data_IF_040592179147
#
_entry.id   IF_040592179147
#
_cell.length_a   1.000
_cell.length_b   1.000
_cell.length_c   1.000
_cell.angle_alpha   90.00
_cell.angle_beta   90.00
_cell.angle_gamma   90.00
#
_symmetry.space_group_name_H-M   'P 1'
#
loop_
_entity.id
_entity.type
_entity.pdbx_description
1 polymer ?
#
# COMPACT_ATOMS: atom_id res chain seq x y z
N UNK A 1 23.89 -13.82 -13.95
CA UNK A 1 22.55 -14.20 -13.46
C UNK A 1 22.89 -13.80 -11.57
N UNK A 2 22.51 -12.19 -11.33
CA UNK A 2 22.91 -12.08 -10.08
C UNK A 2 21.15 -12.42 -9.23
N UNK A 3 21.42 -13.50 -8.48
CA UNK A 3 20.53 -14.15 -7.88
C UNK A 3 20.29 -12.46 -6.22
N UNK A 4 19.57 -11.63 -6.69
CA UNK A 4 19.08 -11.37 -5.33
C UNK A 4 18.46 -11.85 -4.73
N UNK A 5 18.70 -12.13 -3.82
CA UNK A 5 18.35 -12.52 -2.28
C UNK A 5 17.28 -11.58 -2.00
N UNK A 6 15.85 -11.96 -2.72
CA UNK A 6 14.74 -11.24 -1.93
C UNK A 6 14.53 -11.81 -0.53
N UNK A 7 15.17 -11.27 0.13
CA UNK A 7 14.28 -11.67 1.42
C UNK A 7 12.88 -10.99 1.57
N UNK A 8 12.49 -12.64 1.75
CA UNK A 8 10.88 -12.88 2.07
C UNK A 8 10.23 -12.34 2.85
N UNK A 9 9.63 -11.03 2.85
CA UNK A 9 8.42 -10.01 4.14
C UNK A 9 7.93 -11.41 4.31
N UNK A 10 7.65 -11.93 5.93
CA UNK A 10 6.74 -12.31 6.45
C UNK A 10 6.15 -11.90 7.02
N UNK A 11 4.71 -11.67 6.49
CA UNK A 11 3.89 -10.98 6.87
C UNK A 11 2.98 -11.01 8.69
N UNK A 12 2.99 -12.58 8.77
CA UNK A 12 2.17 -13.06 9.98
C UNK A 12 3.18 -12.30 11.36
N UNK A 13 4.50 -12.90 10.70
CA UNK A 13 5.49 -12.58 11.93
C UNK A 13 5.54 -11.17 12.19
N UNK A 14 5.95 -10.59 11.33
CA UNK A 14 6.23 -8.79 10.75
C UNK A 14 4.68 -8.33 12.12
N UNK A 15 3.48 -8.75 11.65
CA UNK A 15 2.47 -8.44 12.85
C UNK A 15 2.19 -8.72 14.24
N UNK A 16 2.74 -10.36 14.22
CA UNK A 16 2.76 -10.66 15.66
C UNK A 16 3.79 -10.04 16.44
N UNK A 17 5.31 -9.33 16.22
CA UNK A 17 6.10 -8.99 16.37
C UNK A 17 5.30 -7.33 16.33
N UNK A 18 4.70 -6.85 15.97
CA UNK A 18 4.23 -5.67 15.77
C UNK A 18 3.07 -5.25 17.02
N UNK A 19 2.58 -6.56 17.05
CA UNK A 19 1.04 -6.31 18.33
C UNK A 19 2.02 -6.27 19.15
N UNK A 20 2.91 -7.32 19.67
CA UNK A 20 3.99 -7.30 20.89
C UNK A 20 4.34 -5.71 21.45
N UNK A 21 5.02 -5.45 20.05
CA UNK A 21 5.36 -3.71 20.38
C UNK A 21 3.81 -2.77 20.61
N UNK A 22 2.88 -3.11 20.41
CA UNK A 22 1.72 -2.17 20.38
C UNK A 22 1.98 -2.34 21.90
N UNK A 23 1.44 -3.40 22.14
CA UNK A 23 0.92 -3.51 23.77
C UNK A 23 2.26 -3.13 24.24
N UNK A 24 3.41 -3.14 24.17
CA UNK A 24 4.45 -2.82 25.06
C UNK A 24 4.39 -1.34 25.20
N UNK A 25 3.81 -0.71 24.18
CA UNK A 25 3.65 0.85 24.27
C UNK A 25 3.17 1.42 24.65
N UNK A 26 1.84 0.78 25.13
CA UNK A 26 0.55 1.25 25.23
C UNK A 26 0.31 0.92 27.03
N UNK A 27 1.18 -0.39 27.31
CA UNK A 27 1.78 -0.13 28.43
C UNK A 27 2.08 0.72 29.37
N UNK A 28 3.14 1.13 28.59
CA UNK A 28 4.53 1.97 29.26
C UNK A 28 3.16 3.54 28.91
N UNK A 29 2.47 4.03 28.19
CA UNK A 29 1.83 5.22 28.16
C UNK A 29 0.07 4.45 29.21
N UNK A 30 0.09 4.13 29.92
CA UNK A 30 -0.94 3.76 30.87
C UNK A 30 -0.11 3.77 31.90
N UNK A 31 0.79 3.34 32.02
CA UNK A 31 1.75 3.49 33.62
C UNK A 31 2.04 5.26 33.56
N UNK A 32 3.10 5.68 32.38
CA UNK A 32 3.18 7.40 32.50
C UNK A 32 1.55 8.33 32.26
N UNK A 33 0.68 7.74 32.55
CA UNK A 33 -0.45 8.81 32.87
C UNK A 33 -1.27 8.33 34.33
N UNK A 34 -0.65 7.26 34.81
CA UNK A 34 -1.21 6.46 36.07
C UNK A 34 -2.32 6.09 35.65
N UNK A 35 -2.84 5.22 34.57
CA UNK A 35 -3.74 4.30 34.18
C UNK A 35 -3.50 3.04 34.87
N UNK A 36 -4.66 1.93 35.12
CA UNK A 36 -4.65 0.46 35.18
C UNK A 36 -4.20 0.23 33.89
N UNK A 37 -3.07 -0.91 33.99
CA UNK A 37 -2.47 -1.87 32.79
C UNK A 37 -3.79 -2.38 32.01
N UNK A 38 -3.03 -2.92 30.83
CA UNK A 38 -3.73 -3.72 30.03
C UNK A 38 -3.81 -5.23 31.02
N UNK A 39 -5.62 -5.46 30.81
CA UNK A 39 -5.34 -7.14 31.40
C UNK A 39 -5.25 -8.22 30.34
N UNK A 40 -4.87 -9.45 30.56
CA UNK A 40 -4.15 -10.42 29.65
C UNK A 40 -5.12 -10.71 28.44
N UNK A 41 -6.51 -10.36 28.79
CA UNK A 41 -8.02 -10.46 28.08
C UNK A 41 -7.21 -9.52 26.49
N UNK A 42 -7.67 -8.36 27.50
CA UNK A 42 -7.42 -7.29 25.98
C UNK A 42 -6.22 -6.93 25.65
N UNK A 43 -4.85 -7.50 26.20
CA UNK A 43 -3.82 -7.83 25.23
C UNK A 43 -4.00 -8.45 23.94
N UNK A 44 -4.50 -9.78 24.87
CA UNK A 44 -4.46 -10.55 23.13
C UNK A 44 -5.47 -10.53 22.47
N UNK A 45 -6.57 -9.79 22.85
CA UNK A 45 -7.58 -8.82 22.00
C UNK A 45 -7.23 -8.00 20.69
N UNK A 46 -5.91 -6.86 21.38
CA UNK A 46 -5.27 -5.99 20.67
C UNK A 46 -4.04 -6.44 19.67
N UNK A 47 -3.44 -7.80 20.02
CA UNK A 47 -2.86 -8.12 19.46
C UNK A 47 -3.62 -8.89 18.03
N UNK A 48 -4.43 -9.48 18.40
CA UNK A 48 -5.56 -10.34 17.16
C UNK A 48 -6.05 -9.36 16.68
N UNK A 49 -6.18 -8.33 17.15
CA UNK A 49 -6.64 -7.45 15.75
C UNK A 49 -5.87 -6.68 14.59
N UNK A 50 -4.36 -6.96 15.51
CA UNK A 50 -3.27 -6.13 14.46
C UNK A 50 -2.82 -7.41 13.34
N UNK A 51 -2.71 -8.48 14.29
CA UNK A 51 -2.36 -9.88 13.33
C UNK A 51 -3.43 -10.09 11.89
N UNK A 52 -4.99 -10.07 12.38
CA UNK A 52 -6.13 -9.94 11.55
C UNK A 52 -6.39 -9.29 10.47
N UNK A 53 -4.77 -7.92 10.66
CA UNK A 53 -4.93 -7.11 9.13
C UNK A 53 -4.11 -7.94 8.10
N UNK A 54 -3.56 -9.13 8.63
CA UNK A 54 -2.89 -10.26 7.58
C UNK A 54 -3.99 -10.96 6.59
N UNK A 55 -5.55 -11.01 6.71
CA UNK A 55 -6.27 -11.02 5.92
C UNK A 55 -6.80 -10.29 4.98
N UNK A 56 -6.78 -10.83 3.84
CA UNK A 56 -7.21 -9.81 2.22
C UNK A 56 -8.71 -9.43 2.73
N UNK A 57 -9.31 -10.47 3.54
CA UNK A 57 -10.74 -9.74 3.36
C UNK A 57 -10.49 -8.81 4.64
N UNK A 58 -9.79 -8.23 5.16
CA UNK A 58 -9.89 -7.08 6.78
C UNK A 58 -10.09 -5.90 6.01
N UNK A 59 -11.08 -5.97 6.54
CA UNK A 59 -11.63 -4.12 5.94
C UNK A 59 -10.69 -2.97 5.82
N UNK A 60 -9.76 -2.64 7.25
CA UNK A 60 -8.44 -2.08 7.30
C UNK A 60 -7.67 -2.59 5.89
N UNK A 61 -7.60 -3.27 5.51
CA UNK A 61 -6.36 -3.63 4.23
C UNK A 61 -6.75 -3.32 3.38
N UNK A 62 -8.52 -3.64 2.90
CA UNK A 62 -9.23 -3.30 1.73
C UNK A 62 -8.86 -2.07 1.36
N UNK A 63 -9.40 -0.77 2.94
CA UNK A 63 -9.70 0.32 2.54
C UNK A 63 -7.79 1.26 2.43
N UNK A 64 -7.06 0.51 2.88
CA UNK A 64 -5.59 1.01 2.49
C UNK A 64 -5.08 0.32 0.94
N UNK A 65 -5.74 -0.71 0.51
CA UNK A 65 -5.32 -1.07 -0.44
C UNK A 65 -6.32 -0.63 -1.44
N UNK A 66 -7.36 0.32 -1.32
CA UNK A 66 -7.99 1.14 -2.58
C UNK A 66 -7.53 2.63 -2.62
N UNK A 67 -7.16 3.16 -1.19
CA UNK A 67 -6.16 4.26 -1.08
C UNK A 67 -4.82 4.43 -2.19
N UNK A 68 -4.00 3.29 -1.99
CA UNK A 68 -2.84 2.95 -2.75
C UNK A 68 -3.42 3.30 -4.06
N UNK A 69 -4.43 2.34 -4.96
CA UNK A 69 -4.95 2.08 -6.16
C UNK A 69 -4.85 3.52 -6.57
N UNK A 70 -6.04 4.46 -5.79
CA UNK A 70 -6.21 5.40 -5.84
C UNK A 70 -5.80 6.48 -6.10
N UNK A 71 -4.26 6.39 -5.27
CA UNK A 71 -2.95 7.40 -5.57
C UNK A 71 -2.41 6.76 -6.50
N UNK A 72 -2.33 5.93 -7.20
CA UNK A 72 -1.35 5.19 -8.22
C UNK A 72 -2.48 5.70 -9.77
N UNK A 73 -3.59 5.52 -9.98
CA UNK A 73 -4.28 6.06 -10.95
C UNK A 73 -4.37 7.48 -10.89
N UNK A 74 -4.32 8.58 -10.02
CA UNK A 74 -4.45 9.95 -9.62
C UNK A 74 -2.99 10.32 -10.37
N UNK A 75 -1.81 9.54 -10.20
CA UNK A 75 -0.07 9.69 -10.48
C UNK A 75 -0.20 9.87 -12.14
N UNK A 76 -0.85 8.44 -12.55
CA UNK A 76 -0.78 7.86 -14.22
C UNK A 76 -1.61 9.26 -14.82
N UNK A 77 -3.22 9.91 -14.29
CA UNK A 77 -3.38 10.82 -14.88
C UNK A 77 -2.73 12.12 -15.04
N UNK A 78 -1.96 12.61 -13.73
CA UNK A 78 -1.22 13.66 -13.82
C UNK A 78 -0.09 13.42 -14.94
N UNK A 79 0.57 12.55 -15.28
CA UNK A 79 1.32 12.29 -16.86
C UNK A 79 2.26 13.22 -15.77
N UNK A 80 3.58 14.34 -16.26
CA UNK A 80 4.72 15.07 -15.75
C UNK A 80 4.27 16.55 -15.45
N UNK A 81 2.74 16.85 -14.96
CA UNK A 81 2.56 17.58 -14.49
C UNK A 81 2.56 17.77 -12.88
N UNK A 82 3.04 19.31 -12.36
CA UNK A 82 3.35 18.92 -10.72
C UNK A 82 1.78 19.76 -10.72
N UNK A 83 1.56 20.22 -9.40
CA UNK A 83 1.57 19.32 -8.58
C UNK A 83 0.99 17.43 -8.75
N UNK A 84 2.37 16.79 -7.68
CA UNK A 84 1.59 15.21 -7.49
C UNK A 84 0.90 14.91 -6.55
N UNK A 85 0.26 14.31 -6.84
CA UNK A 85 -0.91 13.83 -5.93
C UNK A 85 -0.33 13.40 -4.58
N UNK A 86 -1.11 13.75 -3.48
CA UNK A 86 -0.42 14.14 -2.37
C UNK A 86 -0.77 12.43 -1.57
N UNK A 87 -0.36 11.81 -0.83
CA UNK A 87 -1.16 10.80 -0.15
C UNK A 87 -2.21 10.77 0.60
N UNK A 88 -3.26 9.84 0.27
CA UNK A 88 -4.15 10.22 0.90
C UNK A 88 -4.25 9.64 2.41
N UNK A 89 -5.18 10.26 2.81
CA UNK A 89 -5.61 10.10 4.64
C UNK A 89 -5.03 8.83 5.11
N UNK A 90 -4.16 8.87 6.10
CA UNK A 90 -3.40 7.25 6.68
C UNK A 90 -2.26 6.82 5.86
N UNK A 91 -1.50 7.59 4.80
CA UNK A 91 -0.98 6.74 3.88
C UNK A 91 0.72 8.44 4.10
N UNK A 92 0.70 9.21 4.84
CA UNK A 92 1.32 10.13 5.05
C UNK A 92 2.76 9.91 5.49
N UNK A 93 2.79 8.86 6.65
CA UNK A 93 4.10 8.35 6.97
C UNK A 93 4.63 7.59 6.16
N UNK A 94 3.88 7.05 4.71
CA UNK A 94 4.83 6.30 3.66
C UNK A 94 4.71 6.61 2.58
N UNK A 95 4.71 8.14 2.63
CA UNK A 95 4.43 8.88 1.16
C UNK A 95 5.13 8.56 0.12
N UNK A 96 6.83 9.18 0.92
CA UNK A 96 7.94 8.75 0.20
C UNK A 96 7.80 7.35 -0.96
N UNK A 97 7.65 6.33 0.18
CA UNK A 97 7.54 4.54 -0.53
C UNK A 97 6.70 4.63 -1.41
N UNK A 98 5.62 4.93 -1.27
CA UNK A 98 4.45 5.14 -2.53
C UNK A 98 4.70 6.08 -3.51
N UNK A 99 5.21 7.10 -3.63
CA UNK A 99 5.99 7.70 -4.54
C UNK A 99 6.81 7.15 -5.97
N UNK A 100 7.86 5.97 -4.71
CA UNK A 100 8.80 5.21 -5.48
C UNK A 100 8.29 4.56 -6.57
N UNK A 101 7.13 3.51 -5.55
CA UNK A 101 6.27 2.89 -6.05
C UNK A 101 5.44 3.44 -7.46
N UNK A 102 4.77 4.68 -7.43
CA UNK A 102 3.80 4.83 -8.73
C UNK A 102 5.20 5.46 -9.69
N UNK A 103 6.34 6.17 -9.47
CA UNK A 103 7.42 6.40 -10.40
C UNK A 103 7.50 4.65 -11.18
N UNK A 104 7.90 3.79 -10.52
CA UNK A 104 8.34 2.96 -11.41
C UNK A 104 7.17 1.67 -11.81
N UNK A 105 5.87 1.85 -11.62
CA UNK A 105 4.54 1.61 -12.24
C UNK A 105 4.24 2.64 -13.27
N UNK A 106 4.06 4.12 -13.12
CA UNK A 106 4.15 4.41 -14.51
C UNK A 106 4.83 4.76 -15.72
N UNK A 107 6.33 3.89 -15.53
CA UNK A 107 7.53 3.59 -16.27
C UNK A 107 7.05 2.13 -17.21
N UNK A 108 6.66 1.78 -16.09
CA UNK A 108 5.72 0.31 -16.67
C UNK A 108 4.79 0.34 -17.56
N UNK A 109 3.68 1.36 -17.24
CA UNK A 109 2.75 1.77 -17.97
C UNK A 109 2.89 2.28 -19.15
N UNK A 110 4.05 3.20 -19.32
CA UNK A 110 4.42 3.55 -19.93
C UNK A 110 4.85 3.01 -21.48
N UNK A 111 5.92 2.29 -20.59
CA UNK A 111 6.70 1.00 -21.83
C UNK A 111 5.38 0.62 -22.44
N UNK A 112 4.40 -0.30 -21.67
CA UNK A 112 3.26 -1.34 -21.85
C UNK A 112 2.58 -0.05 -23.54
N UNK A 113 2.39 0.92 -22.89
CA UNK A 113 1.65 2.10 -23.80
C UNK A 113 2.64 1.80 -25.13
N UNK A 114 3.47 2.41 -25.25
CA UNK A 114 4.62 2.77 -26.26
C UNK A 114 4.75 0.78 -26.93
N UNK A 115 4.60 -0.01 -26.30
CA UNK A 115 4.91 -1.41 -27.33
C UNK A 115 3.65 -1.60 -27.76
N UNK A 116 2.49 -1.61 -27.43
CA UNK A 116 1.45 -2.33 -27.95
C UNK A 116 0.40 -1.12 -28.18
N UNK A 117 0.75 0.24 -28.31
CA UNK A 117 0.07 1.25 -29.20
C UNK A 117 -0.33 1.17 -30.56
N UNK A 118 0.98 0.65 -31.20
CA UNK A 118 0.24 0.24 -32.69
C UNK A 118 -0.62 -1.13 -33.43
N UNK A 119 -0.64 -1.84 -31.94
CA UNK A 119 -1.71 -2.81 -32.35
C UNK A 119 -3.19 -1.88 -32.18
N UNK A 120 -3.47 -1.58 -31.37
CA UNK A 120 -4.53 -0.90 -30.79
C UNK A 120 -4.81 0.27 -31.87
N UNK A 121 -3.97 0.74 -32.31
CA UNK A 121 -3.96 1.86 -33.69
C UNK A 121 -4.31 1.28 -34.84
N UNK A 122 -3.53 -0.01 -34.97
CA UNK A 122 -4.29 -0.42 -36.25
C UNK A 122 -5.40 -1.03 -36.24
N UNK A 123 -6.02 -1.92 -35.08
CA UNK A 123 -7.58 -1.93 -34.78
C UNK A 123 -8.36 -0.92 -35.01
N UNK A 124 -8.54 0.19 -34.25
CA UNK A 124 -9.25 1.54 -34.28
C UNK A 124 -8.82 1.53 -35.83
N UNK A 125 -7.86 2.04 -36.30
CA UNK A 125 -8.05 2.46 -37.91
C UNK A 125 -8.59 1.71 -38.71
N UNK A 126 -8.55 0.79 -38.53
CA UNK A 126 -10.15 -0.56 -39.12
C UNK A 126 -11.25 0.03 -38.62
N UNK A 127 -11.26 0.11 -38.13
CA UNK A 127 -12.90 0.75 -37.35
C UNK A 127 -13.42 2.25 -38.05
N UNK A 128 -12.50 3.03 -37.73
CA UNK A 128 -12.86 4.69 -37.54
C UNK A 128 -12.71 4.98 -38.96
N UNK A 129 -12.13 4.49 -40.21
CA UNK A 129 -11.77 4.29 -41.06
C UNK A 129 -13.25 3.97 -42.55
N UNK A 130 -13.70 2.82 -41.73
CA UNK A 130 -15.22 2.64 -42.23
C UNK A 130 -16.47 2.90 -41.69
N UNK A 131 -16.45 4.60 -41.23
CA UNK A 131 -17.35 5.35 -40.96
C UNK A 131 -17.38 6.35 -41.66
#
# INVERSE_FOLDING_TARGET
MCTLAQHSFHLEDALTTVGEKVCLEVSSCLSLCGFSPLTTDKEAVLKGQVHAVASPDNPIRRIVESRILTFLDAYLASGHQKPLPTAPGGLGPIQKELEEVAVKFARLVNYNKMVFSPYYDAILSKILVRS
#
